data_IF_884542260829
#
_entry.id   IF_884542260829
#
_cell.length_a   1.000
_cell.length_b   1.000
_cell.length_c   1.000
_cell.angle_alpha   90.00
_cell.angle_beta   90.00
_cell.angle_gamma   90.00
#
_symmetry.space_group_name_H-M   'P 1'
#
loop_
_entity.id
_entity.type
_entity.pdbx_description
1 polymer ?
#
# COMPACT_ATOMS: atom_id res chain seq x y z
N UNK A 1 20.34 -9.74 -13.33
CA UNK A 1 19.72 -8.71 -14.75
C UNK A 1 18.66 -8.30 -14.57
N UNK A 2 17.98 -7.08 -15.18
CA UNK A 2 16.64 -6.35 -15.20
C UNK A 2 15.91 -6.20 -16.22
N UNK A 3 14.68 -6.90 -16.33
CA UNK A 3 13.65 -6.91 -17.43
C UNK A 3 13.23 -6.39 -17.38
N UNK A 4 12.21 -5.06 -18.21
CA UNK A 4 11.22 -4.29 -18.32
C UNK A 4 10.15 -4.56 -19.33
N UNK A 5 8.90 -4.40 -18.98
CA UNK A 5 7.84 -4.20 -19.75
C UNK A 5 7.64 -2.77 -20.03
N UNK A 6 7.32 -2.37 -21.40
CA UNK A 6 7.16 -1.15 -21.09
C UNK A 6 5.38 -1.13 -21.50
N UNK A 7 4.56 -0.01 -20.82
CA UNK A 7 3.32 0.30 -21.03
C UNK A 7 3.06 1.27 -22.21
N UNK A 8 2.22 1.07 -22.77
CA UNK A 8 1.60 1.91 -23.41
C UNK A 8 0.68 3.19 -22.06
N UNK A 9 0.48 4.15 -22.71
CA UNK A 9 -0.46 5.31 -21.89
C UNK A 9 -1.28 5.42 -21.19
N UNK A 10 -2.28 3.92 -22.25
CA UNK A 10 -3.55 3.84 -22.24
C UNK A 10 -3.51 2.55 -21.19
N UNK A 11 -2.73 1.72 -21.55
CA UNK A 11 -2.27 0.37 -20.56
C UNK A 11 -1.85 0.83 -19.04
N UNK A 12 -1.09 2.30 -19.00
CA UNK A 12 -0.79 2.38 -17.20
C UNK A 12 -1.89 3.20 -17.25
N UNK A 13 -2.89 4.06 -17.81
CA UNK A 13 -4.05 4.60 -17.11
C UNK A 13 -5.16 3.43 -16.42
N UNK A 14 -4.90 2.42 -17.75
CA UNK A 14 -6.19 1.42 -17.05
C UNK A 14 -5.81 0.68 -15.73
N UNK A 15 -4.50 0.04 -16.37
CA UNK A 15 -3.89 -1.29 -15.25
C UNK A 15 -3.45 -0.70 -14.02
N UNK A 16 -2.64 0.65 -13.91
CA UNK A 16 -1.35 1.31 -12.63
C UNK A 16 -3.00 2.59 -11.96
N UNK A 17 -3.29 3.40 -13.10
CA UNK A 17 -4.24 4.43 -12.08
C UNK A 17 -5.38 4.01 -12.29
N UNK A 18 -6.09 2.79 -12.92
CA UNK A 18 -7.39 2.60 -12.98
C UNK A 18 -7.99 1.20 -11.99
N UNK A 19 -7.48 0.40 -12.69
CA UNK A 19 -7.87 -0.87 -11.61
C UNK A 19 -7.22 -1.32 -10.00
N UNK A 20 -6.16 -1.00 -10.31
CA UNK A 20 -4.90 -0.97 -9.44
C UNK A 20 -5.17 0.09 -8.29
N UNK A 21 -5.21 1.23 -8.73
CA UNK A 21 -5.35 2.41 -8.10
C UNK A 21 -6.71 2.92 -7.50
N UNK A 22 -7.35 2.82 -8.41
CA UNK A 22 -9.07 3.77 -8.47
C UNK A 22 -10.08 2.20 -7.72
N UNK A 23 -9.53 0.90 -7.65
CA UNK A 23 -10.23 0.02 -7.28
C UNK A 23 -9.95 -1.10 -6.47
N UNK A 24 -8.53 -1.63 -6.65
CA UNK A 24 -8.11 -2.89 -5.85
C UNK A 24 -7.47 -1.76 -3.91
N UNK A 25 -7.07 -1.06 -4.76
CA UNK A 25 -5.93 -0.03 -3.27
C UNK A 25 -7.35 0.50 -2.58
N UNK A 26 -7.98 1.00 -2.50
CA UNK A 26 -9.43 2.03 -1.94
C UNK A 26 -9.75 0.36 -1.27
N UNK A 27 -10.55 -0.54 -2.00
CA UNK A 27 -10.98 -1.77 -1.40
C UNK A 27 -10.20 -2.74 -0.54
N UNK A 28 -8.79 -2.47 -0.56
CA UNK A 28 -8.04 -3.22 0.34
C UNK A 28 -8.30 -2.36 1.75
N UNK A 29 -8.76 -1.39 1.23
CA UNK A 29 -8.18 -0.50 2.93
C UNK A 29 -9.76 0.48 3.06
N UNK A 30 -10.70 -0.48 2.87
CA UNK A 30 -11.84 -0.39 3.70
C UNK A 30 -12.53 0.91 3.18
N UNK A 31 -12.15 1.79 1.94
CA UNK A 31 -12.34 2.58 1.13
C UNK A 31 -13.19 2.85 0.04
N UNK A 32 -14.41 1.89 0.20
CA UNK A 32 -15.46 1.88 -0.89
C UNK A 32 -15.89 3.04 -1.44
N UNK A 33 -15.77 4.02 -0.66
CA UNK A 33 -16.48 5.39 -0.65
C UNK A 33 -15.45 6.14 -2.11
N UNK A 34 -14.17 5.73 -1.95
CA UNK A 34 -13.19 6.03 -3.03
C UNK A 34 -13.47 5.33 -4.25
N UNK A 35 -13.77 4.28 -4.29
CA UNK A 35 -13.35 3.35 -5.48
C UNK A 35 -14.69 3.25 -6.42
N UNK A 36 -13.69 3.63 -7.89
CA UNK A 36 -14.31 4.16 -9.15
C UNK A 36 -13.89 2.88 -10.09
N UNK A 37 -15.22 2.19 -10.15
CA UNK A 37 -15.49 0.48 -11.32
C UNK A 37 -15.82 1.40 -12.42
N UNK A 38 -14.69 0.31 -13.60
CA UNK A 38 -14.87 0.53 -15.19
C UNK A 38 -14.56 -0.83 -15.35
N UNK A 39 -15.74 -1.50 -16.63
CA UNK A 39 -15.32 -2.21 -17.12
C UNK A 39 -13.67 -2.34 -17.97
N UNK A 40 -13.41 -0.96 -18.37
CA UNK A 40 -11.89 -0.83 -19.92
C UNK A 40 -10.99 -1.14 -18.71
N UNK A 41 -11.05 -0.91 -17.26
CA UNK A 41 -10.14 -0.71 -16.65
C UNK A 41 -9.42 -2.42 -16.01
N UNK A 42 -10.40 -3.08 -15.27
CA UNK A 42 -10.42 -4.29 -15.61
C UNK A 42 -9.85 -5.27 -16.95
N UNK A 43 -10.08 -5.03 -17.65
CA UNK A 43 -9.65 -5.73 -19.24
C UNK A 43 -8.58 -4.99 -19.13
N UNK A 44 -7.90 -3.49 -19.24
CA UNK A 44 -6.35 -3.51 -18.78
C UNK A 44 -5.67 -3.67 -17.74
N UNK A 45 -6.42 -4.08 -16.70
CA UNK A 45 -5.90 -4.92 -15.61
C UNK A 45 -5.28 -6.38 -16.18
N UNK A 46 -6.01 -7.16 -16.72
CA UNK A 46 -6.28 -8.39 -17.19
C UNK A 46 -4.94 -8.27 -18.50
N UNK A 47 -5.28 -7.39 -19.39
CA UNK A 47 -3.82 -7.79 -20.52
C UNK A 47 -2.80 -7.17 -19.90
N UNK A 48 -2.39 -6.44 -19.08
CA UNK A 48 -0.95 -5.88 -18.67
C UNK A 48 -0.13 -7.20 -18.04
N UNK A 49 -1.70 -7.86 -17.22
CA UNK A 49 -0.86 -8.98 -16.54
C UNK A 49 -0.53 -9.88 -17.35
N UNK A 50 -0.87 -10.55 -18.57
CA UNK A 50 -0.77 -11.16 -19.68
C UNK A 50 0.37 -10.67 -20.21
N UNK A 51 0.68 -9.57 -20.66
CA UNK A 51 1.76 -9.35 -21.51
C UNK A 51 3.25 -9.55 -20.18
N UNK A 52 3.05 -8.82 -18.67
CA UNK A 52 3.93 -9.49 -18.08
C UNK A 52 4.02 -11.18 -18.10
N UNK A 53 3.20 -12.08 -18.17
CA UNK A 53 3.55 -13.31 -18.39
C UNK A 53 4.42 -13.46 -19.62
N UNK A 54 3.56 -13.11 -20.97
CA UNK A 54 4.53 -13.48 -21.65
C UNK A 54 5.74 -12.45 -22.06
N UNK A 55 6.14 -11.74 -21.18
CA UNK A 55 7.62 -11.42 -21.41
C UNK A 55 8.25 -12.17 -20.05
N UNK A 56 8.02 -12.70 -19.57
CA UNK A 56 8.66 -13.17 -18.01
C UNK A 56 8.80 -14.60 -18.57
N UNK A 57 8.38 -15.73 -19.52
CA UNK A 57 8.05 -16.92 -20.09
C UNK A 57 9.28 -17.13 -20.69
N UNK A 58 9.79 -16.16 -21.44
CA UNK A 58 11.20 -16.99 -22.24
C UNK A 58 12.36 -16.61 -21.04
N UNK A 59 12.08 -15.81 -20.53
CA UNK A 59 13.66 -15.77 -19.55
C UNK A 59 13.49 -17.04 -18.43
N UNK A 60 12.44 -17.65 -17.97
CA UNK A 60 11.87 -18.48 -16.96
C UNK A 60 12.81 -20.08 -17.18
N UNK A 61 13.88 -20.34 -16.23
CA UNK A 61 14.06 -21.59 -16.52
C UNK A 61 13.47 -22.83 -15.69
N UNK A 62 13.20 -24.41 -15.49
CA UNK A 62 12.79 -25.10 -14.51
C UNK A 62 13.02 -24.79 -13.46
N UNK A 63 14.23 -24.61 -13.18
CA UNK A 63 14.86 -24.72 -11.74
C UNK A 63 14.57 -23.40 -10.67
N UNK A 64 14.02 -22.29 -11.68
CA UNK A 64 13.80 -20.65 -10.85
C UNK A 64 12.35 -20.61 -9.85
N UNK A 65 12.91 -20.11 -8.93
CA UNK A 65 11.86 -19.77 -7.92
C UNK A 65 11.12 -18.35 -8.02
N UNK A 66 10.20 -18.17 -8.55
CA UNK A 66 9.26 -16.98 -8.68
C UNK A 66 8.22 -16.59 -7.47
N UNK A 67 8.72 -15.09 -7.49
CA UNK A 67 8.43 -14.25 -6.38
C UNK A 67 7.70 -13.54 -6.65
N UNK A 68 5.99 -13.09 -6.32
CA UNK A 68 5.50 -11.80 -7.28
C UNK A 68 4.78 -11.64 -6.11
N UNK A 69 4.97 -9.77 -6.29
CA UNK A 69 4.86 -8.71 -5.04
C UNK A 69 3.70 -8.08 -5.69
N UNK A 70 2.77 -7.92 -4.47
CA UNK A 70 1.66 -6.84 -4.73
C UNK A 70 0.49 -6.97 -5.31
N UNK A 71 -1.14 -6.46 -4.99
CA UNK A 71 -2.05 -6.35 -5.83
C UNK A 71 -1.75 -5.93 -7.15
N UNK A 72 -0.92 -5.72 -7.87
CA UNK A 72 -0.67 -5.39 -9.43
C UNK A 72 -0.75 -6.19 -10.01
N UNK A 73 -0.21 -7.14 -9.29
CA UNK A 73 0.58 -8.81 -10.27
C UNK A 73 -0.62 -9.80 -10.02
N UNK A 74 -1.76 -9.71 -9.27
CA UNK A 74 -2.26 -10.54 -8.30
C UNK A 74 -2.61 -11.60 -9.43
N UNK A 75 -2.89 -11.59 -10.71
CA UNK A 75 -3.24 -12.53 -12.08
C UNK A 75 -2.14 -13.27 -12.68
N UNK A 76 -1.18 -12.79 -12.34
CA UNK A 76 0.50 -12.83 -13.09
C UNK A 76 0.71 -14.35 -12.86
N UNK A 77 0.64 -15.24 -11.64
CA UNK A 77 0.73 -16.55 -11.51
C UNK A 77 -0.16 -17.78 -12.63
N UNK A 78 -1.52 -16.71 -12.55
CA UNK A 78 -2.97 -17.88 -13.33
C UNK A 78 -2.35 -17.68 -14.86
N UNK A 79 -1.78 -16.70 -15.25
CA UNK A 79 -1.28 -16.72 -16.70
C UNK A 79 0.44 -17.42 -17.10
N UNK A 80 0.93 -17.87 -15.96
CA UNK A 80 2.13 -18.66 -15.86
C UNK A 80 1.70 -19.64 -15.87
N UNK A 81 0.98 -20.14 -15.26
CA UNK A 81 0.47 -21.37 -15.21
C UNK A 81 -0.70 -21.75 -16.61
N UNK A 82 -1.04 -20.98 -17.46
CA UNK A 82 -1.90 -21.13 -18.97
C UNK A 82 -0.41 -21.16 -19.81
N UNK A 83 0.48 -20.43 -19.54
CA UNK A 83 1.88 -20.93 -20.49
C UNK A 83 2.62 -22.08 -20.82
N UNK A 84 2.20 -22.92 -19.52
CA UNK A 84 2.98 -24.37 -19.19
C UNK A 84 3.91 -24.16 -18.19
N UNK A 85 4.22 -23.05 -17.42
CA UNK A 85 5.08 -23.20 -16.27
C UNK A 85 4.54 -23.98 -15.06
N UNK A 86 4.99 -24.37 -14.72
CA UNK A 86 5.48 -25.40 -13.33
C UNK A 86 6.00 -24.82 -12.26
N UNK A 87 7.15 -23.65 -12.26
CA UNK A 87 8.11 -22.99 -11.38
C UNK A 87 7.41 -23.08 -10.10
N UNK A 88 7.85 -23.54 -8.61
CA UNK A 88 7.50 -22.47 -7.73
C UNK A 88 7.02 -21.15 -7.80
N UNK A 89 5.97 -20.69 -6.83
CA UNK A 89 5.35 -19.39 -7.34
C UNK A 89 5.09 -18.73 -5.74
N UNK A 90 5.66 -17.94 -5.18
CA UNK A 90 5.04 -17.45 -4.41
C UNK A 90 4.49 -15.81 -4.75
N UNK A 91 3.59 -15.23 -3.47
CA UNK A 91 3.06 -14.25 -3.52
C UNK A 91 3.24 -13.66 -2.26
N UNK A 92 3.18 -12.18 -2.14
CA UNK A 92 3.67 -11.55 -1.41
C UNK A 92 2.26 -10.06 -1.39
N UNK A 93 1.57 -10.43 -0.52
CA UNK A 93 0.78 -8.72 -0.51
C UNK A 93 1.26 -7.95 0.11
N UNK A 94 1.77 -6.69 0.02
CA UNK A 94 2.34 -5.35 0.99
C UNK A 94 0.86 -4.57 1.73
N UNK A 95 -0.26 -4.75 1.01
CA UNK A 95 -1.50 -3.80 1.71
C UNK A 95 -2.29 -4.97 2.55
N UNK A 96 -3.12 -4.37 3.43
CA UNK A 96 -4.18 -4.76 4.21
C UNK A 96 -5.19 -5.54 3.04
N UNK A 97 -5.64 -7.05 4.08
CA UNK A 97 -6.94 -7.87 2.82
C UNK A 97 -7.72 -7.64 3.43
N UNK A 98 -8.51 -7.13 2.73
CA UNK A 98 -10.01 -6.76 3.20
C UNK A 98 -10.90 -8.48 3.74
N UNK A 99 -11.57 -7.68 4.56
CA UNK A 99 -13.13 -8.63 4.97
C UNK A 99 -13.91 -8.95 4.11
N UNK A 100 -14.52 -10.44 3.92
CA UNK A 100 -15.10 -10.94 2.59
C UNK A 100 -16.05 -10.37 2.32
N UNK A 101 -16.78 -9.45 3.40
CA UNK A 101 -17.85 -8.77 2.91
C UNK A 101 -17.63 -7.33 2.20
N UNK A 102 -16.43 -6.84 2.51
CA UNK A 102 -16.09 -5.29 1.51
C UNK A 102 -15.32 -5.73 0.20
N UNK A 103 -14.83 -7.47 0.16
CA UNK A 103 -14.14 -7.84 -1.10
C UNK A 103 -15.36 -7.98 -2.38
N UNK A 104 -16.45 -8.18 -2.07
CA UNK A 104 -17.37 -8.56 -2.58
C UNK A 104 -17.95 -7.85 -3.55
N UNK A 105 -18.01 -6.17 -2.94
CA UNK A 105 -18.16 -4.82 -3.42
C UNK A 105 -17.47 -4.86 -4.56
N UNK A 106 -16.55 -5.43 -4.76
CA UNK A 106 -15.32 -5.28 -5.81
C UNK A 106 -15.76 -6.05 -7.33
N UNK A 107 -16.13 -5.24 -8.30
CA UNK A 107 -16.57 -6.26 -9.32
C UNK A 107 -15.19 -6.83 -10.27
N UNK A 108 -15.65 -8.14 -10.13
CA UNK A 108 -14.15 -9.36 -10.78
C UNK A 108 -13.51 -9.71 -9.44
N UNK A 109 -14.12 -9.64 -8.09
CA UNK A 109 -13.64 -10.07 -6.68
C UNK A 109 -13.62 -11.83 -7.01
N UNK A 110 -14.77 -12.56 -7.49
CA UNK A 110 -14.36 -13.82 -7.87
C UNK A 110 -12.70 -14.04 -8.57
N UNK A 111 -13.09 -13.60 -10.12
CA UNK A 111 -11.74 -13.83 -10.99
C UNK A 111 -10.74 -13.70 -10.21
N UNK A 112 -10.40 -12.35 -9.37
CA UNK A 112 -9.50 -12.13 -9.04
C UNK A 112 -8.80 -12.92 -7.53
N UNK A 113 -10.17 -13.36 -6.65
CA UNK A 113 -9.61 -14.58 -6.20
C UNK A 113 -9.10 -15.77 -6.46
N UNK A 114 -9.61 -16.32 -7.51
CA UNK A 114 -9.48 -17.97 -8.14
C UNK A 114 -8.42 -17.42 -8.69
N UNK A 115 -7.53 -16.29 -9.50
CA UNK A 115 -5.78 -15.85 -9.54
C UNK A 115 -5.11 -16.62 -8.53
N UNK A 116 -5.37 -15.86 -7.02
CA UNK A 116 -4.17 -17.05 -6.46
C UNK A 116 -4.48 -18.27 -5.97
N UNK A 117 -5.29 -19.08 -6.34
CA UNK A 117 -5.42 -20.43 -6.45
C UNK A 117 -4.43 -21.08 -7.09
N UNK A 118 -3.32 -19.99 -8.07
CA UNK A 118 -2.29 -20.26 -8.93
C UNK A 118 -0.77 -20.46 -8.41
N UNK A 119 -1.13 -19.94 -7.31
CA UNK A 119 -0.01 -20.01 -6.28
C UNK A 119 0.62 -20.59 -5.38
N UNK A 120 1.65 -21.26 -5.07
CA UNK A 120 1.85 -22.29 -4.14
C UNK A 120 2.34 -21.62 -2.53
N UNK A 121 2.45 -20.55 -2.37
CA UNK A 121 2.72 -19.59 -1.63
C UNK A 121 2.05 -18.45 -1.28
N UNK A 122 1.19 -18.00 -0.51
CA UNK A 122 0.60 -16.53 -0.86
C UNK A 122 1.09 -16.01 1.15
N UNK A 123 2.22 -15.16 0.66
CA UNK A 123 2.20 -14.26 2.21
C UNK A 123 1.31 -12.90 2.50
N UNK A 124 1.06 -13.02 3.73
CA UNK A 124 0.29 -11.98 4.44
C UNK A 124 1.61 -10.25 5.22
N UNK A 125 1.17 -9.39 5.86
CA UNK A 125 1.53 -8.54 6.95
C UNK A 125 1.37 -9.08 8.40
N UNK A 126 0.43 -9.29 8.38
CA UNK A 126 -0.76 -9.97 9.20
C UNK A 126 -0.97 -10.90 9.83
N UNK A 127 -1.69 -11.43 10.88
CA UNK A 127 -2.51 -12.52 10.54
C UNK A 127 -3.94 -12.22 10.85
N UNK A 128 -4.43 -10.81 10.44
CA UNK A 128 -5.60 -10.45 9.98
C UNK A 128 -5.64 -10.80 8.85
N UNK A 129 -4.88 -10.37 7.99
CA UNK A 129 -4.97 -10.32 6.73
C UNK A 129 -4.96 -11.53 5.89
N UNK A 130 -4.39 -12.55 6.78
CA UNK A 130 -4.46 -14.09 6.03
C UNK A 130 -5.54 -14.66 6.91
N UNK A 131 -6.65 -14.34 8.17
CA UNK A 131 -7.31 -14.61 8.57
C UNK A 131 -8.93 -14.50 7.51
N UNK A 132 -8.99 -12.86 7.02
CA UNK A 132 -9.67 -12.67 5.77
C UNK A 132 -9.28 -13.26 4.59
N UNK A 133 -8.29 -13.45 3.74
CA UNK A 133 -8.36 -14.34 3.49
C UNK A 133 -8.55 -15.87 3.08
N UNK A 134 -8.46 -16.66 4.17
CA UNK A 134 -8.53 -17.87 4.31
C UNK A 134 -10.68 -17.83 4.46
N UNK A 135 -10.95 -16.51 5.76
CA UNK A 135 -12.67 -16.54 5.51
C UNK A 135 -13.08 -16.64 4.24
N UNK A 136 -12.27 -15.25 3.11
CA UNK A 136 -13.32 -15.43 1.78
C UNK A 136 -12.86 -16.75 1.10
N UNK A 137 -11.96 -17.55 0.85
CA UNK A 137 -11.89 -18.73 -0.09
C UNK A 137 -12.62 -19.65 0.77
N UNK A 138 -12.84 -19.98 2.14
CA UNK A 138 -13.91 -21.03 2.72
C UNK A 138 -15.26 -20.62 2.21
N UNK A 139 -15.57 -19.47 1.45
CA UNK A 139 -17.26 -19.48 0.98
C UNK A 139 -16.86 -20.02 -0.41
N UNK A 140 -16.44 -20.84 -0.83
CA UNK A 140 -16.08 -21.30 -2.24
C UNK A 140 -16.65 -22.83 -1.87
N UNK A 141 -17.34 -23.57 -2.71
CA UNK A 141 -17.71 -24.72 -2.66
C UNK A 141 -15.97 -25.70 -2.61
N UNK A 142 -16.22 -26.84 -1.99
CA UNK A 142 -15.18 -27.79 -1.69
C UNK A 142 -14.09 -27.01 -0.81
N UNK A 143 -13.96 -26.33 -0.55
CA UNK A 143 -12.77 -25.59 0.22
C UNK A 143 -12.72 -26.70 1.41
N UNK A 144 -11.26 -26.29 2.34
CA UNK A 144 -11.05 -27.06 3.53
C UNK A 144 -9.86 -26.49 3.71
N UNK A 145 -9.42 -26.57 5.12
CA UNK A 145 -8.27 -25.58 5.57
C UNK A 145 -7.71 -26.57 6.79
N UNK A 146 -6.38 -26.59 6.87
CA UNK A 146 -5.68 -27.39 7.85
C UNK A 146 -4.54 -26.45 8.19
N UNK A 147 -4.49 -25.85 9.24
CA UNK A 147 -3.31 -24.80 9.59
C UNK A 147 -2.90 -23.74 8.97
N UNK A 148 -1.78 -23.48 8.20
CA UNK A 148 -1.60 -23.08 7.02
C UNK A 148 -1.78 -23.13 5.33
N UNK A 149 -2.20 -24.21 5.38
CA UNK A 149 -3.17 -24.78 4.04
C UNK A 149 -4.67 -24.68 4.04
N UNK A 150 -4.43 -24.25 2.62
CA UNK A 150 -6.06 -24.50 2.15
C UNK A 150 -6.12 -25.23 0.75
N UNK A 151 -7.15 -26.23 0.56
CA UNK A 151 -7.90 -26.85 -0.47
C UNK A 151 -8.45 -26.18 -1.33
N UNK A 152 -8.30 -25.92 -2.30
CA UNK A 152 -9.74 -25.41 -3.03
C UNK A 152 -9.84 -25.69 -4.37
N UNK A 153 -10.60 -25.53 -4.98
CA UNK A 153 -10.45 -26.48 -6.40
C UNK A 153 -9.80 -27.44 -6.93
N UNK A 154 -9.30 -28.48 -5.99
CA UNK A 154 -8.37 -29.52 -5.80
C UNK A 154 -6.97 -28.76 -5.89
N UNK A 155 -6.64 -27.97 -6.02
CA UNK A 155 -5.58 -27.12 -5.55
C UNK A 155 -5.24 -26.96 -3.97
N UNK A 156 -3.66 -27.07 -2.94
CA UNK A 156 -3.27 -26.66 -2.46
C UNK A 156 -2.16 -25.65 -2.09
N UNK A 157 -2.53 -24.06 -1.44
CA UNK A 157 -2.05 -23.01 -1.44
C UNK A 157 -1.79 -22.86 -0.03
N UNK A 158 -0.22 -22.88 0.19
CA UNK A 158 0.30 -22.81 1.41
C UNK A 158 0.30 -21.42 2.03
N UNK A 159 -0.41 -21.00 2.92
CA UNK A 159 -0.04 -18.80 3.35
C UNK A 159 0.79 -19.25 4.51
N UNK A 160 1.04 -17.65 4.82
CA UNK A 160 2.20 -17.62 6.00
C UNK A 160 2.02 -15.83 6.25
N UNK A 161 2.44 -15.65 7.32
CA UNK A 161 2.55 -13.82 8.08
C UNK A 161 4.19 -13.83 7.95
N UNK A 162 4.07 -13.26 7.27
CA UNK A 162 5.54 -12.38 7.40
C UNK A 162 5.57 -11.07 7.50
N UNK A 163 6.01 -10.70 8.43
CA UNK A 163 5.61 -9.09 9.00
C UNK A 163 7.11 -8.31 8.41
N UNK A 164 6.77 -6.83 8.02
CA UNK A 164 8.01 -6.94 7.52
C UNK A 164 9.00 -5.76 8.47
N UNK A 165 10.19 -6.05 8.72
CA UNK A 165 10.39 -5.09 9.77
C UNK A 165 11.67 -4.13 9.01
N UNK A 166 13.08 -3.36 9.80
CA UNK A 166 13.69 -2.75 9.57
C UNK A 166 14.53 -2.98 10.50
N UNK A 167 15.97 -2.64 9.79
CA UNK A 167 17.53 -3.47 10.36
C UNK A 167 17.50 -1.44 11.71
N UNK A 168 17.66 -2.50 12.45
CA UNK A 168 17.17 -1.46 13.81
C UNK A 168 18.16 -0.07 14.14
N UNK A 169 19.87 -1.55 13.81
CA UNK A 169 21.23 -0.95 13.95
C UNK A 169 21.73 -0.09 12.86
N UNK A 170 21.35 -0.50 11.62
CA UNK A 170 21.99 0.89 10.71
C UNK A 170 21.03 1.98 10.70
N UNK A 171 19.31 1.85 11.44
CA UNK A 171 19.00 2.81 11.14
C UNK A 171 19.52 3.81 12.45
N UNK A 172 19.74 3.23 13.43
CA UNK A 172 20.12 3.80 14.58
C UNK A 172 21.33 4.39 14.66
N UNK A 173 22.80 3.66 13.45
CA UNK A 173 23.93 4.43 13.36
C UNK A 173 23.69 5.64 12.72
N UNK A 174 22.55 5.81 11.40
CA UNK A 174 22.56 6.60 10.87
C UNK A 174 21.95 8.31 11.52
N UNK A 175 21.78 7.95 13.06
CA UNK A 175 21.66 9.38 13.57
C UNK A 175 23.08 9.81 14.05
N UNK A 176 23.93 8.71 14.04
CA UNK A 176 25.12 9.44 14.56
C UNK A 176 26.35 9.66 13.48
N UNK A 177 25.96 10.09 12.23
CA UNK A 177 26.86 10.12 11.44
C UNK A 177 27.48 11.56 11.46
N UNK A 178 28.23 11.87 11.40
CA UNK A 178 28.68 13.34 11.24
C UNK A 178 27.67 14.52 10.37
N UNK A 179 27.40 13.74 9.61
CA UNK A 179 25.86 14.87 8.75
C UNK A 179 24.74 15.07 9.41
N UNK A 180 24.61 14.08 10.20
CA UNK A 180 23.50 14.41 11.12
C UNK A 180 23.54 14.83 11.99
N UNK A 181 24.39 14.56 12.67
CA UNK A 181 24.97 15.56 13.90
C UNK A 181 25.10 16.55 13.70
N UNK A 182 25.72 16.99 12.43
CA UNK A 182 25.59 18.92 11.82
C UNK A 182 24.40 19.24 11.86
N UNK A 183 23.67 18.90 11.10
CA UNK A 183 22.40 18.40 10.88
C UNK A 183 20.95 18.84 11.98
N UNK A 184 21.37 18.51 12.97
CA UNK A 184 20.98 18.08 14.89
C UNK A 184 21.27 20.01 15.64
N UNK A 185 22.09 19.87 15.18
CA UNK A 185 23.24 20.97 15.76
C UNK A 185 22.48 22.53 15.56
N UNK A 186 22.42 22.40 13.63
CA UNK A 186 21.74 23.12 13.19
C UNK A 186 20.52 23.83 13.53
N UNK A 187 19.58 22.60 13.86
CA UNK A 187 18.24 22.39 14.28
C UNK A 187 18.00 23.11 15.25
N UNK A 188 18.81 22.99 16.41
CA UNK A 188 18.74 23.49 17.69
C UNK A 188 19.49 24.94 17.91
N UNK A 189 20.29 25.13 16.98
CA UNK A 189 20.96 26.56 16.88
C UNK A 189 19.39 27.96 16.34
N UNK A 190 19.05 26.90 15.78
CA UNK A 190 17.97 28.04 15.01
C UNK A 190 16.10 27.52 16.33
N UNK A 191 16.23 26.98 17.01
CA UNK A 191 14.97 26.40 17.63
C UNK A 191 15.02 27.45 18.57
N UNK A 192 13.77 27.95 19.76
CA UNK A 192 13.57 28.21 20.59
C UNK A 192 13.47 26.81 21.43
N UNK A 193 13.63 26.50 22.55
CA UNK A 193 13.45 25.09 23.62
C UNK A 193 11.63 24.86 22.95
N UNK A 194 11.50 23.93 22.23
CA UNK A 194 10.27 23.36 21.80
C UNK A 194 10.54 22.05 21.49
N UNK A 195 8.71 21.70 21.75
CA UNK A 195 8.94 20.24 21.53
C UNK A 195 8.42 20.16 19.86
N UNK A 196 9.34 19.03 19.17
CA UNK A 196 8.99 19.18 18.06
C UNK A 196 8.41 17.31 17.83
N UNK A 197 7.13 17.73 17.09
CA UNK A 197 6.18 16.65 16.91
C UNK A 197 6.53 16.22 15.36
N UNK A 198 6.83 15.39 15.30
CA UNK A 198 7.40 14.73 13.78
C UNK A 198 6.40 14.12 13.04
N UNK A 199 6.08 13.52 11.86
CA UNK A 199 5.16 13.05 11.07
C UNK A 199 5.96 12.65 9.81
N UNK A 200 6.20 11.74 9.02
CA UNK A 200 6.72 11.41 7.78
C UNK A 200 6.06 10.29 7.34
N UNK A 201 5.47 10.62 6.26
CA UNK A 201 4.69 9.98 5.39
C UNK A 201 4.49 10.04 3.80
N UNK A 202 3.83 9.34 3.09
CA UNK A 202 3.77 9.62 1.29
C UNK A 202 2.51 10.74 2.12
N UNK A 203 2.18 11.16 0.62
CA UNK A 203 0.54 11.89 0.65
C UNK A 203 -0.63 11.16 0.12
N UNK A 204 -1.18 10.25 1.31
CA UNK A 204 -2.06 9.11 0.94
C UNK A 204 -3.25 9.43 1.86
N UNK A 205 -4.36 8.97 1.48
CA UNK A 205 -5.39 8.97 2.70
C UNK A 205 -5.61 7.84 3.52
N UNK A 206 -4.84 6.85 3.20
CA UNK A 206 -5.07 6.08 4.38
C UNK A 206 -4.15 6.21 5.33
N UNK A 207 -3.17 7.35 5.41
CA UNK A 207 -2.37 7.53 6.72
C UNK A 207 -2.76 8.53 7.55
N UNK A 208 -3.96 9.08 7.43
CA UNK A 208 -4.70 10.07 8.37
C UNK A 208 -3.81 11.58 8.56
N UNK A 209 -3.63 11.81 7.09
CA UNK A 209 -2.77 13.14 7.28
C UNK A 209 -3.80 14.64 7.71
N UNK A 210 -4.80 14.48 7.57
CA UNK A 210 -5.78 15.42 7.73
C UNK A 210 -6.06 15.95 9.19
N UNK A 211 -6.72 14.04 9.77
CA UNK A 211 -7.18 13.62 10.84
C UNK A 211 -5.61 14.22 12.22
N UNK A 212 -4.49 14.21 11.95
CA UNK A 212 -3.20 14.55 12.15
C UNK A 212 -3.41 16.10 12.93
N UNK A 213 -3.54 16.89 11.57
CA UNK A 213 -3.23 18.09 12.16
C UNK A 213 -4.46 18.88 12.61
N UNK A 214 -6.12 18.17 12.67
CA UNK A 214 -6.87 18.45 13.45
C UNK A 214 -6.87 17.75 14.99
N UNK A 215 -5.73 16.50 15.06
CA UNK A 215 -6.02 16.30 16.01
C UNK A 215 -4.38 17.68 17.11
N UNK A 216 -3.44 17.73 15.96
CA UNK A 216 -2.76 19.25 16.30
C UNK A 216 -3.52 20.52 16.82
N UNK A 217 -4.45 20.93 16.12
CA UNK A 217 -5.50 21.85 16.44
C UNK A 217 -6.21 22.20 17.89
N UNK A 218 -6.67 20.45 18.30
CA UNK A 218 -7.20 20.25 19.12
C UNK A 218 -6.37 20.33 20.76
N UNK A 219 -5.21 19.98 19.77
CA UNK A 219 -4.17 19.98 21.39
C UNK A 219 -4.18 21.21 21.80
N UNK A 220 -3.82 22.30 20.46
CA UNK A 220 -3.66 23.80 21.07
C UNK A 220 -4.83 24.55 21.51
N UNK A 221 -6.03 24.28 21.11
CA UNK A 221 -7.33 24.31 21.83
C UNK A 221 -7.34 24.23 23.34
N UNK A 222 -7.33 23.30 23.55
CA UNK A 222 -7.59 22.41 24.93
C UNK A 222 -6.61 22.55 25.92
N UNK A 223 -5.28 22.67 25.21
CA UNK A 223 -3.87 22.98 26.14
C UNK A 223 -3.38 24.00 25.58
N UNK A 224 -3.82 25.58 26.07
CA UNK A 224 -3.02 26.31 25.64
C UNK A 224 -1.61 26.83 26.13
N UNK A 225 -1.31 26.24 27.21
CA UNK A 225 0.14 25.74 27.40
C UNK A 225 1.24 25.10 26.30
N UNK A 226 0.61 24.62 25.15
CA UNK A 226 1.36 24.07 24.35
C UNK A 226 1.64 25.08 23.16
N UNK A 227 1.05 26.24 23.21
CA UNK A 227 0.92 27.20 22.22
C UNK A 227 2.64 27.74 22.73
N UNK A 228 3.26 28.12 21.48
CA UNK A 228 4.67 28.33 21.18
C UNK A 228 5.50 27.85 21.74
N UNK A 229 5.33 26.33 22.20
CA UNK A 229 5.98 25.29 22.86
C UNK A 229 6.06 23.85 21.89
N UNK A 230 4.79 23.61 21.22
CA UNK A 230 5.14 22.67 20.45
C UNK A 230 4.76 23.13 19.05
N UNK A 231 5.50 22.32 18.40
CA UNK A 231 5.46 22.30 16.33
C UNK A 231 5.72 20.86 15.95
N UNK A 232 4.50 21.01 14.99
CA UNK A 232 3.87 19.60 14.08
C UNK A 232 5.00 20.12 13.06
N UNK A 233 5.54 19.32 12.77
CA UNK A 233 6.62 18.97 11.34
C UNK A 233 5.80 18.03 10.73
N UNK A 234 5.07 17.81 9.56
CA UNK A 234 4.52 16.93 8.84
C UNK A 234 4.84 16.88 7.41
N UNK A 235 6.38 15.66 7.20
CA UNK A 235 6.99 15.54 5.63
C UNK A 235 5.62 14.53 5.19
N UNK A 236 5.13 15.21 4.06
CA UNK A 236 3.83 14.51 2.75
C UNK A 236 4.60 14.41 1.37
N UNK A 237 5.53 13.59 1.26
CA UNK A 237 5.80 13.15 0.08
C UNK A 237 4.69 12.91 -0.88
N UNK A 238 4.62 13.56 -2.19
CA UNK A 238 3.84 13.40 -3.09
C UNK A 238 3.54 12.42 -3.55
N UNK A 239 2.78 11.60 -4.09
CA UNK A 239 2.36 10.55 -4.97
C UNK A 239 1.22 10.15 -5.49
N UNK A 240 0.82 9.83 -6.94
CA UNK A 240 -0.08 9.41 -7.23
C UNK A 240 -0.93 10.85 -7.47
N UNK A 241 -0.11 11.95 -8.50
CA UNK A 241 -0.31 12.61 -8.38
C UNK A 241 -1.79 12.75 -9.47
N UNK A 242 -1.09 12.04 -10.41
CA UNK A 242 -2.55 11.92 -11.40
C UNK A 242 -3.97 11.51 -10.90
N UNK A 243 -4.05 11.18 -9.91
CA UNK A 243 -5.43 10.43 -9.17
C UNK A 243 -5.88 11.35 -8.48
N UNK A 244 -7.33 11.95 -8.74
CA UNK A 244 -8.00 12.95 -8.01
C UNK A 244 -7.97 13.13 -6.40
N UNK A 245 -8.26 11.93 -5.58
CA UNK A 245 -8.35 11.86 -4.41
C UNK A 245 -7.03 12.31 -3.92
N UNK A 246 -5.66 12.25 -4.49
CA UNK A 246 -4.51 13.11 -3.71
C UNK A 246 -4.17 14.01 -3.91
N UNK A 247 -4.91 14.67 -5.33
CA UNK A 247 -4.88 16.15 -5.48
C UNK A 247 -6.06 16.68 -4.90
N UNK A 248 -6.91 16.29 -4.14
CA UNK A 248 -7.73 16.97 -2.88
C UNK A 248 -7.47 16.90 -1.24
N UNK A 249 -6.46 15.78 -1.00
CA UNK A 249 -6.29 15.57 0.05
C UNK A 249 -4.58 16.45 0.66
N UNK A 250 -4.17 16.88 -0.89
CA UNK A 250 -2.92 17.98 -1.12
C UNK A 250 -3.37 19.19 -0.56
N UNK A 251 -5.01 19.59 -1.50
CA UNK A 251 -5.32 21.04 -1.22
C UNK A 251 -5.85 21.19 -0.09
N UNK A 252 -6.64 20.25 0.90
CA UNK A 252 -6.72 20.03 2.08
C UNK A 252 -5.93 20.10 3.45
N UNK A 253 -4.69 19.35 3.21
CA UNK A 253 -3.78 19.85 3.95
C UNK A 253 -3.10 21.49 4.30
N UNK A 254 -2.89 22.00 3.36
CA UNK A 254 -2.80 22.85 2.52
C UNK A 254 -3.69 24.18 2.94
N UNK A 255 -4.75 24.00 3.15
CA UNK A 255 -5.57 24.79 3.78
C UNK A 255 -5.68 24.66 5.38
N UNK A 256 -5.62 23.23 5.48
CA UNK A 256 -5.82 23.19 7.49
C UNK A 256 -4.62 23.64 7.88
N UNK A 257 -3.50 23.23 6.99
CA UNK A 257 -2.04 24.01 7.38
C UNK A 257 -2.24 25.21 7.54
N UNK A 258 -2.41 26.12 6.69
CA UNK A 258 -2.62 27.89 6.75
C UNK A 258 -3.37 28.16 7.62
N UNK A 259 -4.71 27.55 7.83
CA UNK A 259 -5.99 27.62 8.74
C UNK A 259 -5.15 27.70 10.18
N UNK A 260 -4.63 26.07 10.85
CA UNK A 260 -4.08 26.67 12.17
C UNK A 260 -2.70 27.60 11.99
N UNK A 261 -1.77 27.91 11.45
CA UNK A 261 -1.11 28.57 11.26
C UNK A 261 -1.53 30.13 11.46
N UNK A 262 -2.67 30.41 10.52
CA UNK A 262 -3.03 31.35 10.75
C UNK A 262 -3.94 31.73 12.11
N UNK A 263 -4.69 31.04 13.24
CA UNK A 263 -5.34 31.02 14.32
C UNK A 263 -4.55 30.82 15.35
N UNK A 264 -3.54 30.31 15.45
CA UNK A 264 -2.49 30.08 16.47
C UNK A 264 -1.15 30.74 15.95
N UNK A 265 -0.80 31.05 14.90
CA UNK A 265 0.63 31.04 14.94
C UNK A 265 1.37 32.58 15.34
N UNK A 266 2.49 33.00 15.83
CA UNK A 266 2.98 34.16 16.18
C UNK A 266 4.21 34.47 15.38
N UNK A 267 4.84 35.71 15.49
CA UNK A 267 5.99 36.52 14.81
C UNK A 267 7.18 35.54 14.85
N UNK A 268 7.30 34.77 15.71
CA UNK A 268 8.47 33.56 16.43
C UNK A 268 8.06 31.72 15.89
N UNK A 269 6.21 31.73 15.99
CA UNK A 269 6.17 30.01 16.12
C UNK A 269 4.94 29.95 14.78
N UNK A 270 5.20 29.16 14.20
CA UNK A 270 4.09 28.35 13.13
C UNK A 270 4.00 26.56 13.17
#
# INVERSE_FOLDING_TARGET
TIATVPLSKKDYEDYYLGFSNSVIWPVFHNRLDLAKFSATQVEGYRRVNIEFANRLSPLLRPSDLIWIHDYHLIPLAAHLRVNGHRNPIGFFLHISFPTPDVLVAAPEHEWLMDSFLSYDLVGFQTALDADNFHRFLLNFEGTSQSENKLVARGRTIVTGVFPIGIDVEAFAAMAHTQEAEERIERLHRRATPRVHIIGVDRLDYTKGLPERLHAFRRLLELHPENRKVATLMQIAAPTREDVEIYVEIRKELEQLSGAINGEFGDFDWT
#
